data_IF_312765168888
#
_entry.id   IF_312765168888
#
_cell.length_a   1.000
_cell.length_b   1.000
_cell.length_c   1.000
_cell.angle_alpha   90.00
_cell.angle_beta   90.00
_cell.angle_gamma   90.00
#
_symmetry.space_group_name_H-M   'P 1'
#
loop_
_entity.id
_entity.type
_entity.pdbx_description
1 polymer ?
#
# COMPACT_ATOMS: atom_id res chain seq x y z
N UNK A 1 -3.64 12.35 -2.21
CA UNK A 1 -4.13 11.53 -1.61
C UNK A 1 -5.82 11.69 -1.43
N UNK A 2 -6.40 11.55 -1.91
CA UNK A 2 -8.11 12.09 -2.21
C UNK A 2 -9.24 10.71 -2.50
N UNK A 3 -8.83 9.62 -2.64
CA UNK A 3 -9.58 8.46 -2.90
C UNK A 3 -9.81 7.52 -1.68
N UNK A 4 -8.94 7.34 -0.63
CA UNK A 4 -8.63 6.25 0.26
C UNK A 4 -8.40 6.34 1.46
N UNK A 5 -8.81 5.60 2.60
CA UNK A 5 -8.89 6.06 3.78
C UNK A 5 -8.75 4.64 4.36
N UNK A 6 -7.25 4.73 5.34
CA UNK A 6 -6.63 3.53 6.06
C UNK A 6 -6.89 3.26 7.06
N UNK A 7 -7.56 2.24 8.04
CA UNK A 7 -7.37 1.09 8.65
C UNK A 7 -6.08 2.16 9.59
N UNK A 8 -6.45 2.50 10.91
CA UNK A 8 -5.93 2.78 12.01
C UNK A 8 -4.43 1.90 11.99
N UNK A 9 -4.52 0.33 11.98
CA UNK A 9 -3.36 -0.01 12.23
C UNK A 9 -2.67 -0.02 10.69
N UNK A 10 -3.55 0.09 9.58
CA UNK A 10 -2.81 -0.11 7.90
C UNK A 10 -1.44 1.11 8.01
N UNK A 11 -2.53 2.05 8.63
CA UNK A 11 -1.68 3.63 8.83
C UNK A 11 -0.21 3.39 9.88
N UNK A 12 -0.48 2.47 10.51
CA UNK A 12 0.53 2.46 11.60
C UNK A 12 1.87 1.88 10.98
N UNK A 13 1.35 0.42 10.51
CA UNK A 13 2.32 -0.31 9.85
C UNK A 13 3.05 0.88 8.56
N UNK A 14 2.27 1.22 7.62
CA UNK A 14 2.62 2.20 6.51
C UNK A 14 3.51 3.39 6.79
N UNK A 15 3.53 3.95 8.00
CA UNK A 15 4.49 4.95 8.57
C UNK A 15 5.72 4.00 9.27
N UNK A 16 5.38 3.12 9.67
CA UNK A 16 6.72 1.93 10.36
C UNK A 16 7.76 1.79 8.91
N UNK A 17 6.84 1.27 7.93
CA UNK A 17 7.78 0.79 7.05
C UNK A 17 8.53 2.19 6.14
N UNK A 18 7.63 2.92 6.10
CA UNK A 18 7.85 4.13 5.31
C UNK A 18 9.39 4.52 6.43
N UNK A 19 9.41 5.01 7.74
CA UNK A 19 10.53 5.06 7.95
C UNK A 19 11.89 4.00 8.39
N UNK A 20 11.56 2.16 8.36
CA UNK A 20 12.40 1.67 8.12
C UNK A 20 13.07 1.35 6.61
N UNK A 21 12.31 1.70 5.33
CA UNK A 21 13.18 1.48 4.30
C UNK A 21 13.89 3.19 4.70
N UNK A 22 13.58 4.17 5.04
CA UNK A 22 14.70 5.44 5.36
C UNK A 22 15.61 4.68 5.95
N UNK A 23 15.45 4.47 6.72
CA UNK A 23 17.05 4.46 7.39
C UNK A 23 17.74 2.99 7.39
N UNK A 24 17.37 1.89 6.33
CA UNK A 24 18.14 1.44 5.53
C UNK A 24 18.76 1.76 4.10
N UNK A 25 18.23 3.21 3.75
CA UNK A 25 19.08 3.51 2.55
C UNK A 25 18.71 4.60 2.71
N UNK A 26 18.82 5.89 2.69
CA UNK A 26 18.35 7.43 2.25
C UNK A 26 17.61 7.25 1.35
N UNK A 27 16.42 7.91 1.22
CA UNK A 27 15.75 8.01 -0.11
C UNK A 27 14.85 6.95 -0.62
N UNK A 28 14.84 5.61 0.13
CA UNK A 28 14.58 4.39 -0.12
C UNK A 28 13.08 4.53 0.47
N UNK A 29 12.37 5.53 2.11
CA UNK A 29 11.34 5.57 2.76
C UNK A 29 10.21 6.56 1.60
N UNK A 30 11.06 7.24 1.15
CA UNK A 30 10.55 8.05 -0.31
C UNK A 30 9.61 7.12 -1.39
N UNK A 31 10.54 6.57 -1.59
CA UNK A 31 10.46 5.12 -2.84
C UNK A 31 9.47 4.50 -2.49
N UNK A 32 9.75 3.62 -0.98
CA UNK A 32 8.28 2.83 -0.90
C UNK A 32 6.92 3.64 -0.54
N UNK A 33 6.93 5.11 0.00
CA UNK A 33 5.46 5.75 -0.01
C UNK A 33 4.92 6.13 -1.47
N UNK A 34 5.87 6.21 -2.24
CA UNK A 34 5.47 6.27 -3.91
C UNK A 34 5.22 4.94 -4.29
N UNK A 35 5.69 4.38 -4.07
CA UNK A 35 4.87 2.81 -4.63
C UNK A 35 3.69 2.63 -4.05
N UNK A 36 3.44 2.61 -2.94
CA UNK A 36 1.77 2.38 -2.15
C UNK A 36 0.97 3.29 -2.89
N UNK A 37 1.12 4.97 -2.86
CA UNK A 37 0.61 5.95 -3.34
C UNK A 37 0.19 5.26 -4.66
N UNK A 38 0.68 4.82 -5.43
CA UNK A 38 0.75 4.46 -7.46
C UNK A 38 0.19 3.16 -7.11
N UNK A 39 0.35 1.73 -6.03
CA UNK A 39 -0.43 0.94 -5.96
C UNK A 39 -2.10 1.82 -6.04
N UNK A 40 -2.76 2.24 -4.59
CA UNK A 40 -3.86 3.09 -4.12
C UNK A 40 -4.00 3.49 -5.16
N UNK A 41 -3.57 4.46 -6.40
CA UNK A 41 -4.57 4.98 -7.33
C UNK A 41 -4.82 3.87 -8.45
N UNK A 42 -3.91 2.58 -8.15
CA UNK A 42 -4.37 1.61 -9.52
C UNK A 42 -5.58 1.14 -8.70
N UNK A 43 -5.51 0.69 -7.64
CA UNK A 43 -6.86 0.32 -6.50
C UNK A 43 -8.44 0.96 -7.15
N UNK A 44 -8.08 2.18 -6.58
CA UNK A 44 -9.74 3.32 -6.88
C UNK A 44 -9.66 3.27 -8.47
N UNK A 45 -8.70 3.33 -9.58
CA UNK A 45 -9.21 3.31 -10.83
C UNK A 45 -9.95 1.76 -10.79
N UNK A 46 -9.68 0.82 -10.18
CA UNK A 46 -10.21 -0.43 -10.56
C UNK A 46 -10.49 -1.52 -9.76
N UNK A 47 -11.14 -0.90 -8.24
CA UNK A 47 -11.66 -1.55 -7.20
C UNK A 47 -11.57 -2.83 -6.87
N UNK A 48 -12.76 -3.66 -8.23
CA UNK A 48 -13.25 -4.83 -8.40
C UNK A 48 -12.07 -5.91 -9.27
N UNK A 49 -11.15 -5.35 -9.45
CA UNK A 49 -10.25 -6.17 -10.41
C UNK A 49 -9.28 -6.82 -10.05
N UNK A 50 -8.59 -6.41 -8.80
CA UNK A 50 -7.84 -7.66 -7.84
C UNK A 50 -8.66 -8.87 -7.47
N UNK A 51 -8.05 -9.66 -7.27
CA UNK A 51 -8.15 -11.07 -6.53
C UNK A 51 -8.32 -11.00 -5.03
N UNK A 52 -10.16 -11.11 -5.21
CA UNK A 52 -10.48 -11.83 -3.47
C UNK A 52 -9.63 -12.73 -2.98
N UNK A 53 -9.01 -11.74 -2.00
CA UNK A 53 -8.32 -13.29 -0.64
C UNK A 53 -9.37 -13.58 0.17
N UNK A 54 -10.23 -13.00 0.57
CA UNK A 54 -11.48 -13.81 1.41
C UNK A 54 -12.97 -12.71 1.83
N UNK A 55 -13.97 -12.95 0.88
CA UNK A 55 -14.88 -11.58 1.06
C UNK A 55 -15.20 -11.09 1.90
N UNK A 56 -15.24 -9.78 2.25
CA UNK A 56 -15.32 -8.79 1.09
C UNK A 56 -13.62 -8.28 0.38
N UNK A 57 -12.77 -8.62 1.53
CA UNK A 57 -11.38 -8.40 0.89
C UNK A 57 -11.03 -8.74 -0.29
N UNK A 58 -10.02 -8.04 -0.44
CA UNK A 58 -9.55 -8.24 -1.72
C UNK A 58 -7.56 -7.76 -2.04
N UNK A 59 -6.70 -8.28 -2.39
CA UNK A 59 -5.64 -7.91 -2.44
C UNK A 59 -4.85 -7.64 -4.01
N UNK A 60 -3.81 -6.66 -3.47
CA UNK A 60 -3.48 -5.87 -4.16
C UNK A 60 -1.67 -6.50 -4.00
N UNK A 61 -0.70 -7.51 -4.66
CA UNK A 61 0.15 -7.55 -4.74
C UNK A 61 1.32 -6.07 -5.04
N UNK A 62 2.46 -5.78 -4.44
CA UNK A 62 3.07 -4.54 -4.85
C UNK A 62 4.55 -5.16 -5.76
N UNK A 63 4.90 -4.66 -6.78
CA UNK A 63 6.26 -5.43 -7.45
C UNK A 63 7.20 -5.29 -7.05
N UNK A 64 7.28 -3.69 -6.49
CA UNK A 64 8.79 -3.66 -6.06
C UNK A 64 9.21 -3.15 -4.48
N UNK A 65 8.20 -3.51 -4.03
CA UNK A 65 8.62 -4.03 -2.24
C UNK A 65 7.58 -5.46 -1.57
N UNK A 66 8.43 -6.20 -0.82
CA UNK A 66 7.48 -6.96 -0.58
C UNK A 66 6.47 -7.00 0.25
N UNK A 67 5.60 -6.33 0.14
CA UNK A 67 4.01 -6.19 0.25
C UNK A 67 3.13 -6.03 -0.32
N UNK A 68 1.85 -6.48 0.44
CA UNK A 68 0.62 -6.49 -0.51
C UNK A 68 -0.80 -5.21 0.71
N UNK A 69 -1.37 -4.65 -0.80
CA UNK A 69 -2.51 -3.78 0.18
C UNK A 69 -3.89 -4.65 0.11
N UNK A 70 -4.31 -4.92 1.32
CA UNK A 70 -5.72 -5.31 1.55
C UNK A 70 -6.67 -4.24 1.80
N UNK A 71 -7.28 -4.82 1.01
CA UNK A 71 -8.57 -3.48 1.16
C UNK A 71 -9.95 -3.85 0.42
N UNK A 72 -10.99 -3.60 0.97
CA UNK A 72 -12.80 -3.45 0.62
C UNK A 72 -13.64 -2.64 0.24
#
# INVERSE_FOLDING_TARGET
MTGAIFDPDAQEEFLASVQYYEDCQHGLGHRFRLAVESAINKILEAPLQYRVLHAPFRRYLMLKFPYSIIYY
#
